data_IF_016499544569
#
_entry.id   IF_016499544569
#
_cell.length_a   1.000
_cell.length_b   1.000
_cell.length_c   1.000
_cell.angle_alpha   90.00
_cell.angle_beta   90.00
_cell.angle_gamma   90.00
#
_symmetry.space_group_name_H-M   'P 1'
#
loop_
_entity.id
_entity.type
_entity.pdbx_description
1 polymer ?
#
# COMPACT_ATOMS: atom_id res chain seq x y z
N UNK A 1 3.96 -16.12 -31.11
CA UNK A 1 4.02 -15.56 -30.37
C UNK A 1 5.64 -14.89 -30.44
N UNK A 2 5.60 -13.70 -30.71
CA UNK A 2 6.78 -12.62 -30.87
C UNK A 2 7.74 -12.56 -29.41
N UNK A 3 8.83 -12.12 -29.60
CA UNK A 3 9.66 -11.64 -28.62
C UNK A 3 8.99 -10.32 -28.09
N UNK A 4 8.57 -9.48 -28.87
CA UNK A 4 7.89 -8.11 -28.34
C UNK A 4 6.45 -8.32 -27.79
N UNK A 5 5.64 -9.84 -27.47
CA UNK A 5 4.55 -9.94 -26.88
C UNK A 5 4.87 -10.92 -25.56
N UNK A 6 6.28 -10.95 -25.57
CA UNK A 6 6.87 -11.57 -24.32
C UNK A 6 7.33 -10.79 -23.28
N UNK A 7 7.98 -9.66 -24.34
CA UNK A 7 8.20 -8.27 -23.65
C UNK A 7 7.25 -7.11 -22.82
N UNK A 8 5.98 -7.32 -23.41
CA UNK A 8 4.57 -6.75 -22.80
C UNK A 8 3.81 -7.24 -21.86
N UNK A 9 4.24 -8.43 -20.69
CA UNK A 9 4.16 -8.97 -19.74
C UNK A 9 4.58 -8.12 -19.06
N UNK A 10 3.96 -7.63 -18.28
CA UNK A 10 4.44 -6.38 -17.19
C UNK A 10 4.56 -7.63 -16.40
N UNK A 11 5.68 -7.91 -15.81
CA UNK A 11 6.59 -8.43 -14.72
C UNK A 11 5.52 -7.81 -12.92
N UNK A 12 4.07 -7.76 -13.33
CA UNK A 12 3.15 -7.77 -12.55
C UNK A 12 3.84 -8.39 -10.65
N UNK A 13 4.71 -8.91 -10.46
CA UNK A 13 4.61 -9.20 -9.34
C UNK A 13 6.05 -8.61 -8.96
N UNK A 14 6.70 -8.04 -10.38
CA UNK A 14 8.07 -6.73 -9.78
C UNK A 14 7.29 -6.00 -9.05
N UNK A 15 6.35 -5.18 -10.40
CA UNK A 15 5.95 -4.16 -9.79
C UNK A 15 4.84 -4.04 -8.32
N UNK A 16 4.34 -4.98 -7.95
CA UNK A 16 4.13 -5.44 -6.95
C UNK A 16 4.80 -5.05 -5.54
N UNK A 17 6.16 -5.85 -5.90
CA UNK A 17 7.03 -5.99 -5.20
C UNK A 17 7.78 -4.16 -4.89
N UNK A 18 7.67 -3.88 -6.05
CA UNK A 18 7.97 -2.04 -6.13
C UNK A 18 7.42 -1.38 -5.34
N UNK A 19 6.57 -1.10 -5.39
CA UNK A 19 5.39 -0.45 -4.90
C UNK A 19 5.27 -1.17 -3.45
N UNK A 20 4.83 -2.30 -2.77
CA UNK A 20 5.61 -2.40 -1.37
C UNK A 20 6.18 -2.03 -0.75
N UNK A 21 7.72 -2.04 -1.93
CA UNK A 21 9.06 -1.10 -0.66
C UNK A 21 8.96 0.00 -0.40
N UNK A 22 7.99 0.73 -1.45
CA UNK A 22 8.44 2.15 -1.37
C UNK A 22 7.05 2.38 -0.92
N UNK A 23 6.10 1.66 -0.21
CA UNK A 23 5.20 2.12 1.10
C UNK A 23 5.88 1.84 2.19
N UNK A 24 6.96 0.41 2.41
CA UNK A 24 7.80 0.36 3.51
C UNK A 24 8.80 1.77 3.91
N UNK A 25 9.11 2.76 2.62
CA UNK A 25 10.09 3.05 3.02
C UNK A 25 9.15 4.63 3.31
N UNK A 26 7.97 5.10 2.52
CA UNK A 26 7.31 6.01 3.06
C UNK A 26 6.79 6.30 3.98
N UNK A 27 6.61 4.88 4.66
CA UNK A 27 6.04 5.07 6.38
C UNK A 27 7.46 5.37 7.38
N UNK A 28 8.50 4.63 6.80
CA UNK A 28 9.65 4.49 7.69
C UNK A 28 9.96 6.69 7.89
N UNK A 29 10.15 6.63 6.94
CA UNK A 29 10.35 8.41 6.27
C UNK A 29 9.60 9.13 7.71
N UNK A 30 8.50 8.72 7.28
CA UNK A 30 6.91 9.56 8.29
C UNK A 30 7.34 9.20 9.66
N UNK A 31 7.92 7.73 10.19
CA UNK A 31 8.17 7.33 11.86
C UNK A 31 9.11 7.97 11.50
N UNK A 32 9.96 8.23 10.84
CA UNK A 32 11.59 9.06 11.39
C UNK A 32 11.31 10.69 11.69
N UNK A 33 10.56 11.44 10.86
CA UNK A 33 9.87 12.46 10.72
C UNK A 33 9.11 12.83 12.29
N UNK A 34 8.39 12.00 12.33
CA UNK A 34 7.70 12.04 14.00
C UNK A 34 8.72 11.92 15.19
N UNK A 35 10.03 11.22 15.21
CA UNK A 35 10.92 10.93 16.60
C UNK A 35 11.74 11.89 16.29
N UNK A 36 12.18 12.78 15.31
CA UNK A 36 13.37 13.78 15.22
C UNK A 36 12.38 15.03 15.58
N UNK A 37 11.12 15.18 15.87
CA UNK A 37 10.75 16.76 15.62
C UNK A 37 10.38 16.98 17.30
N UNK A 38 11.65 17.85 17.75
CA UNK A 38 11.41 18.29 18.66
C UNK A 38 10.56 19.96 18.65
N UNK A 39 9.78 20.43 19.44
CA UNK A 39 8.90 21.27 19.45
C UNK A 39 9.21 22.94 18.54
N UNK A 40 9.66 22.82 17.57
CA UNK A 40 9.42 24.17 16.29
C UNK A 40 9.27 23.69 15.31
N UNK A 41 8.07 25.27 14.75
CA UNK A 41 7.24 25.34 13.74
C UNK A 41 7.59 24.38 12.43
N UNK A 42 9.38 24.13 11.94
CA UNK A 42 9.26 23.50 10.92
C UNK A 42 8.81 22.25 10.79
N UNK A 43 9.11 21.43 11.76
CA UNK A 43 9.14 19.87 12.14
C UNK A 43 7.79 19.57 12.21
N UNK A 44 6.89 20.17 12.15
CA UNK A 44 5.27 19.86 12.06
C UNK A 44 5.40 20.03 10.49
N UNK A 45 5.18 20.60 9.81
CA UNK A 45 4.71 20.64 8.69
C UNK A 45 5.16 19.75 7.75
N UNK A 46 6.54 19.21 7.80
CA UNK A 46 7.34 17.93 7.13
C UNK A 46 6.69 16.55 7.36
N UNK A 47 6.28 16.49 8.71
CA UNK A 47 5.42 15.60 9.17
C UNK A 47 4.51 14.95 8.36
N UNK A 48 3.31 16.39 8.36
CA UNK A 48 2.10 16.82 7.45
C UNK A 48 2.07 16.39 6.34
N UNK A 49 2.58 16.61 5.37
CA UNK A 49 2.95 16.48 4.15
C UNK A 49 3.45 15.04 4.07
N UNK A 50 4.72 14.11 4.77
CA UNK A 50 4.75 12.78 4.76
C UNK A 50 3.94 12.11 5.03
N UNK A 51 3.04 11.91 5.92
CA UNK A 51 1.82 11.53 6.55
C UNK A 51 0.93 11.49 5.85
N UNK A 52 0.47 12.94 4.90
CA UNK A 52 -0.42 12.57 3.90
C UNK A 52 -0.45 12.44 2.61
N UNK A 53 0.99 12.20 2.38
CA UNK A 53 1.86 11.60 1.08
C UNK A 53 1.22 10.13 1.57
N UNK A 54 2.36 9.35 2.75
CA UNK A 54 1.99 8.18 2.13
C UNK A 54 0.32 7.29 2.83
N UNK A 55 -0.50 8.21 3.35
CA UNK A 55 -1.59 8.03 3.82
C UNK A 55 -2.45 7.94 2.19
N UNK A 56 -2.35 8.58 0.97
CA UNK A 56 -2.51 9.00 -0.67
C UNK A 56 -1.87 7.81 -0.94
N UNK A 57 -0.82 7.02 -0.98
CA UNK A 57 -0.11 6.70 -1.73
C UNK A 57 -0.97 5.16 -1.46
N UNK A 58 -0.75 4.56 0.13
CA UNK A 58 -1.20 3.67 0.30
C UNK A 58 -2.95 3.02 0.07
N UNK A 59 -3.44 4.52 0.36
CA UNK A 59 -4.87 4.39 -0.30
C UNK A 59 -5.30 3.65 -1.65
N UNK A 60 -4.30 4.53 -2.28
CA UNK A 60 -4.80 4.70 -4.11
C UNK A 60 -4.15 3.26 -4.58
N UNK A 61 -3.15 2.76 -3.69
CA UNK A 61 -2.66 1.60 -4.04
C UNK A 61 -3.97 0.03 -3.58
N UNK A 62 -3.95 0.31 -2.63
CA UNK A 62 -4.78 -0.59 -2.19
C UNK A 62 -6.74 -0.69 -3.29
N UNK A 63 -6.96 0.92 -3.24
CA UNK A 63 -7.83 0.78 -4.03
C UNK A 63 -8.12 0.26 -5.65
N UNK A 64 -6.36 0.55 -5.73
CA UNK A 64 -6.32 -0.09 -7.53
C UNK A 64 -6.27 -1.33 -7.65
N UNK A 65 -5.61 -2.25 -6.46
CA UNK A 65 -5.96 -3.82 -6.70
C UNK A 65 -7.37 -4.30 -6.09
N UNK A 66 -8.15 -3.20 -5.49
CA UNK A 66 -9.41 -3.86 -5.11
C UNK A 66 -10.28 -4.02 -6.61
N UNK A 67 -10.04 -2.47 -7.22
CA UNK A 67 -10.84 -2.44 -8.52
C UNK A 67 -10.57 -2.62 -9.65
N UNK A 68 -9.19 -3.47 -10.19
CA UNK A 68 -8.18 -4.07 -10.99
C UNK A 68 -7.40 -4.95 -10.67
N UNK A 69 -6.77 -5.06 -9.59
CA UNK A 69 -6.04 -6.56 -9.77
C UNK A 69 -7.04 -7.61 -9.73
N UNK A 70 -7.46 -7.37 -8.54
CA UNK A 70 -8.13 -8.52 -7.41
C UNK A 70 -9.11 -9.32 -8.35
N UNK A 71 -10.20 -8.24 -9.57
CA UNK A 71 -11.25 -8.78 -9.84
C UNK A 71 -10.39 -9.82 -11.43
N UNK A 72 -9.44 -9.15 -12.56
CA UNK A 72 -8.32 -9.76 -13.02
C UNK A 72 -8.31 -11.09 -12.24
N UNK A 73 -7.63 -11.14 -11.34
CA UNK A 73 -7.03 -12.65 -10.92
C UNK A 73 -8.21 -13.00 -10.66
N UNK A 74 -8.93 -12.77 -9.88
CA UNK A 74 -10.53 -13.88 -10.06
C UNK A 74 -10.81 -14.66 -11.26
N UNK A 75 -10.72 -13.56 -11.99
CA UNK A 75 -11.25 -14.24 -13.86
C UNK A 75 -10.24 -15.22 -13.96
N UNK A 76 -9.19 -14.87 -14.01
CA UNK A 76 -7.98 -16.14 -14.30
C UNK A 76 -8.04 -17.60 -13.35
N UNK A 77 -8.02 -17.05 -12.16
CA UNK A 77 -7.55 -17.71 -10.95
C UNK A 77 -9.10 -18.12 -9.92
N UNK A 78 -10.09 -18.60 -10.59
CA UNK A 78 -11.43 -18.77 -9.46
C UNK A 78 -11.01 -19.69 -8.22
N UNK A 79 -9.51 -20.28 -7.86
CA UNK A 79 -9.34 -20.45 -6.36
C UNK A 79 -8.67 -19.96 -5.71
N UNK A 80 -8.55 -18.14 -5.76
CA UNK A 80 -7.93 -17.31 -5.13
C UNK A 80 -8.80 -16.90 -4.73
N UNK A 81 -10.16 -16.88 -4.74
CA UNK A 81 -11.74 -15.91 -4.71
C UNK A 81 -11.31 -15.79 -3.04
N UNK A 82 -11.08 -16.80 -2.04
CA UNK A 82 -11.00 -16.44 -0.58
C UNK A 82 -9.88 -15.82 0.04
N UNK A 83 -8.99 -16.17 -0.62
CA UNK A 83 -7.32 -15.45 -0.58
C UNK A 83 -7.61 -13.56 -0.88
N UNK A 84 -8.27 -13.29 -2.11
CA UNK A 84 -9.12 -12.06 -2.34
C UNK A 84 -9.73 -11.40 -1.27
N UNK A 85 -10.73 -12.42 -0.73
CA UNK A 85 -11.32 -12.24 0.22
C UNK A 85 -10.99 -11.05 1.56
N UNK A 86 -10.28 -12.04 1.74
CA UNK A 86 -9.37 -12.20 2.92
C UNK A 86 -8.11 -10.72 2.80
N UNK A 87 -7.50 -10.24 1.49
CA UNK A 87 -6.78 -9.44 1.37
C UNK A 87 -7.75 -7.97 1.24
N UNK A 88 -8.82 -8.54 0.50
CA UNK A 88 -9.80 -7.06 0.94
C UNK A 88 -10.10 -6.80 2.21
N UNK A 89 -10.45 -7.81 3.61
CA UNK A 89 -10.81 -7.15 4.19
C UNK A 89 -9.79 -6.73 5.39
N UNK A 90 -8.17 -6.94 5.07
CA UNK A 90 -6.92 -6.47 5.12
C UNK A 90 -7.01 -4.91 4.92
N UNK A 91 -7.54 -4.56 3.40
CA UNK A 91 -7.71 -3.44 2.76
C UNK A 91 -8.55 -2.43 3.54
N UNK A 92 -9.91 -2.88 4.17
CA UNK A 92 -10.43 -2.53 4.97
C UNK A 92 -10.24 -1.95 6.45
N UNK A 93 -9.61 -2.77 6.85
CA UNK A 93 -9.06 -2.49 8.07
C UNK A 93 -7.59 -1.76 7.92
N UNK A 94 -6.63 -1.27 7.12
CA UNK A 94 -6.12 -0.63 7.04
C UNK A 94 -6.61 0.68 6.57
N UNK A 95 -7.91 0.93 6.09
CA UNK A 95 -8.20 2.13 5.83
C UNK A 95 -8.82 2.50 6.72
N UNK A 96 -9.03 1.94 8.00
CA UNK A 96 -9.91 2.32 9.08
C UNK A 96 -8.51 2.97 9.86
N UNK A 97 -7.80 1.98 10.02
CA UNK A 97 -6.46 2.91 11.14
C UNK A 97 -5.74 3.83 9.65
N UNK A 98 -5.91 4.29 8.85
CA UNK A 98 -5.65 5.15 7.93
C UNK A 98 -6.42 6.50 8.08
N UNK A 99 -7.30 6.34 8.14
CA UNK A 99 -8.60 7.44 8.49
C UNK A 99 -8.40 8.16 10.39
N UNK A 100 -8.27 7.03 10.58
CA UNK A 100 -7.82 7.75 12.63
C UNK A 100 -6.60 8.20 12.58
N UNK A 101 -5.59 7.69 11.60
CA UNK A 101 -4.52 8.83 11.30
C UNK A 101 -4.26 9.85 11.33
N UNK A 102 -5.45 10.05 9.81
CA UNK A 102 -5.53 11.40 9.32
C UNK A 102 -6.56 12.33 10.34
N UNK A 103 -7.31 11.55 10.83
CA UNK A 103 -8.17 12.40 11.85
C UNK A 103 -7.08 12.89 13.33
N UNK A 104 -5.93 12.53 13.44
CA UNK A 104 -5.00 12.68 14.16
C UNK A 104 -4.11 13.56 14.16
N UNK A 105 -3.55 13.45 12.74
CA UNK A 105 -3.29 14.62 12.20
C UNK A 105 -3.83 16.18 11.94
N UNK A 106 -5.42 16.05 11.39
CA UNK A 106 -6.06 17.18 11.09
C UNK A 106 -6.04 17.69 12.47
N UNK A 107 -6.21 17.31 13.79
CA UNK A 107 -6.47 17.87 15.30
C UNK A 107 -5.27 18.41 15.63
N UNK A 108 -4.24 17.71 15.02
CA UNK A 108 -3.00 18.39 15.65
C UNK A 108 -2.78 17.57 16.89
N UNK A 109 -2.67 16.23 16.93
CA UNK A 109 -2.78 15.10 18.16
C UNK A 109 -1.05 15.71 18.57
N UNK A 110 -0.79 15.15 19.93
CA UNK A 110 0.15 15.03 20.35
C UNK A 110 0.98 14.09 19.50
N UNK A 111 2.62 14.13 19.09
CA UNK A 111 3.40 12.94 18.89
C UNK A 111 3.32 12.05 19.41
N UNK A 112 2.98 11.70 20.57
CA UNK A 112 2.99 10.42 21.32
C UNK A 112 1.98 9.57 20.88
N UNK A 113 0.39 10.48 20.32
CA UNK A 113 -0.77 9.40 19.97
C UNK A 113 -0.28 9.14 18.46
N UNK A 114 0.24 9.92 17.29
CA UNK A 114 0.56 9.62 16.64
C UNK A 114 1.50 8.69 16.23
N UNK A 115 2.04 8.07 17.31
CA UNK A 115 3.12 6.98 17.13
C UNK A 115 2.75 5.76 17.61
N UNK A 116 1.49 5.83 18.23
CA UNK A 116 0.53 4.68 18.31
C UNK A 116 -0.20 4.53 17.07
N UNK A 117 -0.73 5.26 16.05
CA UNK A 117 -1.24 5.25 15.27
C UNK A 117 -0.61 4.63 14.00
N UNK A 118 1.19 5.25 13.87
CA UNK A 118 1.59 5.04 12.87
C UNK A 118 2.25 3.16 13.10
N UNK A 119 2.85 2.96 14.67
CA UNK A 119 2.47 1.33 15.04
C UNK A 119 1.83 0.49 14.81
N UNK A 120 0.46 1.01 14.74
CA UNK A 120 -0.71 0.59 14.75
C UNK A 120 -0.40 -0.66 12.82
N UNK A 121 -0.64 0.89 11.68
CA UNK A 121 -0.58 0.78 10.68
C UNK A 121 0.81 0.07 10.01
N UNK A 122 1.83 0.38 10.41
CA UNK A 122 3.20 -0.34 10.47
C UNK A 122 2.81 -1.88 10.72
N UNK A 123 2.35 -2.37 11.77
CA UNK A 123 2.39 -3.57 12.23
C UNK A 123 1.00 -4.68 11.39
N UNK A 124 -0.23 -3.78 10.95
CA UNK A 124 -0.60 -4.78 9.95
C UNK A 124 -0.44 -4.66 8.77
N UNK A 125 0.01 -3.29 8.27
CA UNK A 125 0.57 -3.42 6.69
C UNK A 125 1.91 -4.63 6.23
N UNK A 126 2.60 -4.49 7.58
CA UNK A 126 3.70 -5.61 7.06
C UNK A 126 3.60 -7.22 7.00
N UNK A 127 2.69 -7.64 7.63
CA UNK A 127 1.70 -8.90 7.93
C UNK A 127 0.66 -8.96 6.34
N UNK A 128 0.06 -7.80 6.03
CA UNK A 128 -0.21 -8.01 4.94
C UNK A 128 0.53 -8.16 3.85
N UNK A 129 1.11 -7.03 3.56
CA UNK A 129 2.10 -6.62 2.53
C UNK A 129 2.96 -8.62 2.12
N UNK A 130 3.39 -9.08 3.67
CA UNK A 130 3.92 -10.36 3.50
C UNK A 130 3.13 -11.44 3.22
N UNK A 131 1.65 -11.44 3.34
CA UNK A 131 0.66 -12.22 3.28
C UNK A 131 0.12 -12.10 1.70
N UNK A 132 0.05 -11.10 1.05
CA UNK A 132 -0.28 -11.03 0.10
C UNK A 132 0.84 -11.03 -0.91
N UNK A 133 2.36 -11.51 -0.78
CA UNK A 133 3.28 -11.62 -1.48
C UNK A 133 3.52 -12.69 -1.83
N UNK A 134 3.30 -13.55 -0.93
CA UNK A 134 3.05 -15.04 -0.80
C UNK A 134 2.17 -15.84 -1.35
N UNK A 135 1.12 -15.19 -1.44
CA UNK A 135 -0.32 -15.75 -2.17
C UNK A 135 -0.27 -15.30 -3.85
N UNK A 136 0.19 -13.92 -4.26
CA UNK A 136 0.03 -13.60 -4.86
C UNK A 136 1.31 -13.38 -6.51
N UNK A 137 2.80 -13.47 -5.66
CA UNK A 137 3.65 -13.12 -6.72
C UNK A 137 3.67 -13.91 -7.65
N UNK A 138 3.69 -15.55 -7.64
CA UNK A 138 3.80 -16.28 -8.78
C UNK A 138 2.30 -16.73 -9.63
N UNK A 139 1.37 -16.19 -8.99
CA UNK A 139 0.02 -15.63 -9.78
C UNK A 139 0.28 -14.40 -10.96
N UNK A 140 0.99 -13.88 -10.68
CA UNK A 140 1.15 -12.64 -11.28
C UNK A 140 2.42 -12.67 -11.96
N UNK A 141 3.32 -13.52 -11.76
CA UNK A 141 4.50 -14.18 -13.32
C UNK A 141 3.51 -14.33 -14.72
N UNK A 142 1.97 -14.73 -14.51
CA UNK A 142 1.10 -15.52 -15.20
C UNK A 142 0.02 -14.66 -15.48
N UNK A 143 -0.31 -13.79 -15.20
CA UNK A 143 -0.90 -12.56 -15.01
C UNK A 143 -0.86 -12.36 -16.47
N UNK A 144 -2.51 -12.46 -17.58
CA UNK A 144 -2.11 -11.56 -18.82
C UNK A 144 -3.40 -10.43 -18.09
N UNK A 145 -2.86 -9.49 -17.99
CA UNK A 145 -4.14 -8.07 -17.49
C UNK A 145 -2.99 -6.98 -18.39
N UNK A 146 -3.90 -6.17 -19.43
CA UNK A 146 -3.39 -5.04 -19.92
C UNK A 146 -3.62 -3.93 -19.92
N UNK A 147 -2.84 -3.50 -18.72
CA UNK A 147 -3.63 -1.93 -18.30
C UNK A 147 -2.39 -1.17 -17.46
N UNK A 148 -2.51 -0.11 -17.16
CA UNK A 148 -1.30 0.83 -16.74
C UNK A 148 -0.83 0.23 -15.34
N UNK A 149 -0.02 0.14 -14.83
CA UNK A 149 0.57 -0.44 -13.90
C UNK A 149 0.14 0.69 -12.81
N UNK A 150 0.27 1.94 -12.95
CA UNK A 150 0.40 3.59 -12.00
C UNK A 150 -1.62 3.25 -11.86
N UNK A 151 -2.08 2.61 -12.61
CA UNK A 151 -3.77 2.65 -12.38
C UNK A 151 -4.24 1.19 -11.69
N UNK A 152 -3.75 0.26 -11.52
CA UNK A 152 -3.62 -1.20 -10.70
C UNK A 152 -2.79 -0.63 -9.57
N UNK A 153 -1.88 -0.51 -9.23
CA UNK A 153 -0.79 -0.25 -8.12
C UNK A 153 -0.64 0.80 -7.51
N UNK A 154 -1.51 2.18 -7.85
CA UNK A 154 -1.32 3.40 -7.61
C UNK A 154 -0.07 4.11 -7.90
N UNK A 155 -0.03 5.33 -7.66
CA UNK A 155 1.19 6.32 -8.12
C UNK A 155 2.02 6.22 -6.77
N UNK A 156 3.10 5.09 -6.90
CA UNK A 156 4.66 5.56 -6.56
C UNK A 156 5.60 5.55 -7.39
#
# INVERSE_FOLDING_TARGET
MSEGEKARLVAWSRELRSVHDRLRQALAVTRQALADGEPVEPATRDLLLFCHGFCAALTAHHAGEDRHLFPAIAEQYPQLRDTLHYLRQDHSMIAHLLAGLQAAVARGAAPAELHRHLEGVAAIMESHFRYEERQLLTVLETLALDADPYAVLGPL
#
